data_IF_789835849954
#
_entry.id   IF_789835849954
#
_cell.length_a   1.000
_cell.length_b   1.000
_cell.length_c   1.000
_cell.angle_alpha   90.00
_cell.angle_beta   90.00
_cell.angle_gamma   90.00
#
_symmetry.space_group_name_H-M   'P 1'
#
loop_
_entity.id
_entity.type
_entity.pdbx_description
1 polymer ?
#
# COMPACT_ATOMS: atom_id res chain seq x y z
N UNK A 1 -19.19 22.38 5.47
CA UNK A 1 -19.30 21.06 4.89
C UNK A 1 -18.94 20.44 5.61
N UNK A 2 -18.50 19.11 5.79
CA UNK A 2 -17.71 18.01 5.88
C UNK A 2 -16.82 17.87 4.76
N UNK A 3 -14.94 17.98 5.49
CA UNK A 3 -14.03 17.27 5.04
C UNK A 3 -13.68 16.15 3.96
N UNK A 4 -13.41 16.07 2.92
CA UNK A 4 -13.32 14.75 2.34
C UNK A 4 -12.74 14.25 2.97
N UNK A 5 -12.86 12.89 3.04
CA UNK A 5 -11.95 11.82 3.41
C UNK A 5 -11.04 11.43 2.99
N UNK A 6 -9.63 11.53 3.06
CA UNK A 6 -8.50 11.43 2.37
C UNK A 6 -7.84 10.04 2.87
N UNK A 7 -7.41 9.10 2.33
CA UNK A 7 -6.75 8.27 1.95
C UNK A 7 -5.18 8.06 1.79
N UNK A 8 -4.05 8.02 2.51
CA UNK A 8 -2.57 6.95 2.47
C UNK A 8 -2.82 5.93 1.63
N UNK A 9 -1.94 5.85 0.22
CA UNK A 9 -2.16 4.84 0.06
C UNK A 9 -0.53 4.24 -0.35
N UNK A 10 -0.23 3.02 0.35
CA UNK A 10 0.95 2.58 0.52
C UNK A 10 0.68 1.44 -0.74
N UNK A 11 1.31 0.95 -1.97
CA UNK A 11 1.29 0.13 -3.08
C UNK A 11 2.59 -0.72 -2.41
N UNK A 12 2.17 -2.06 -2.33
CA UNK A 12 3.38 -2.91 -1.69
C UNK A 12 4.04 -3.64 -3.72
N UNK A 13 5.05 -3.99 -3.53
CA UNK A 13 6.46 -4.72 -4.58
C UNK A 13 7.38 -4.94 -4.04
N UNK A 14 7.71 -6.17 -4.74
CA UNK A 14 8.95 -7.34 -4.46
C UNK A 14 9.89 -7.06 -5.55
N UNK A 15 10.73 -6.67 -6.07
CA UNK A 15 11.50 -6.92 -7.46
C UNK A 15 11.21 -8.55 -7.92
N UNK A 16 11.21 -9.78 -7.09
CA UNK A 16 10.92 -11.30 -7.78
C UNK A 16 9.73 -11.08 -8.38
N UNK A 17 8.40 -10.16 -7.89
CA UNK A 17 6.89 -10.07 -8.33
C UNK A 17 6.77 -9.70 -9.97
N UNK A 18 5.81 -9.96 -10.93
CA UNK A 18 5.76 -9.35 -11.78
C UNK A 18 5.27 -7.55 -11.46
N UNK A 19 5.90 -6.46 -12.00
CA UNK A 19 5.83 -5.58 -11.49
C UNK A 19 4.53 -4.59 -12.09
N UNK A 20 4.28 -5.45 -12.97
CA UNK A 20 2.77 -5.09 -14.03
C UNK A 20 1.84 -4.65 -12.61
N UNK A 21 1.94 -5.93 -12.08
CA UNK A 21 0.70 -5.90 -10.67
C UNK A 21 0.74 -5.36 -10.14
N UNK A 22 1.68 -4.06 -9.96
CA UNK A 22 2.34 -3.37 -8.67
C UNK A 22 1.07 -2.17 -9.29
N UNK A 23 1.81 -2.08 -10.91
CA UNK A 23 0.89 -0.79 -11.68
C UNK A 23 -0.56 -1.19 -11.78
N UNK A 24 -1.18 -2.25 -12.02
CA UNK A 24 -2.54 -2.34 -12.46
C UNK A 24 -3.18 -2.03 -10.92
N UNK A 25 -2.92 -2.91 -10.07
CA UNK A 25 -3.12 -2.93 -8.45
C UNK A 25 -3.33 -1.64 -8.03
N UNK A 26 -2.18 -0.49 -7.84
CA UNK A 26 -2.59 0.79 -7.68
C UNK A 26 -3.61 1.65 -8.29
N UNK A 27 -3.24 1.36 -9.66
CA UNK A 27 -4.32 2.48 -10.76
C UNK A 27 -6.15 1.84 -10.17
N UNK A 28 -6.17 0.69 -10.19
CA UNK A 28 -7.48 -0.76 -9.58
C UNK A 28 -7.96 0.49 -8.27
N UNK A 29 -7.31 0.46 -7.32
CA UNK A 29 -7.22 0.65 -5.98
C UNK A 29 -7.56 2.55 -6.29
N UNK A 30 -7.03 3.40 -7.06
CA UNK A 30 -7.10 5.21 -6.81
C UNK A 30 -8.44 4.91 -7.61
N UNK A 31 -8.95 4.10 -8.17
CA UNK A 31 -9.86 4.32 -9.13
C UNK A 31 -11.11 4.02 -8.37
N UNK A 32 -10.69 2.65 -7.66
CA UNK A 32 -11.96 2.25 -6.04
C UNK A 32 -12.61 3.57 -5.70
N UNK A 33 -11.25 3.70 -4.76
CA UNK A 33 -11.56 5.13 -3.42
C UNK A 33 -11.80 6.41 -4.22
N UNK A 34 -11.70 6.82 -5.24
CA UNK A 34 -11.85 8.18 -6.00
C UNK A 34 -13.72 8.04 -6.66
N UNK A 35 -13.78 6.48 -6.90
CA UNK A 35 -15.49 6.31 -7.33
C UNK A 35 -16.62 6.28 -6.23
N UNK A 36 -15.47 6.03 -5.04
CA UNK A 36 -16.45 5.66 -3.78
C UNK A 36 -16.31 7.21 -3.21
N UNK A 37 -15.66 8.31 -3.60
CA UNK A 37 -15.94 9.58 -3.36
C UNK A 37 -14.54 10.04 -2.26
N UNK A 38 -13.72 9.15 -1.95
CA UNK A 38 -12.46 9.14 -1.10
C UNK A 38 -11.36 9.91 -2.24
N UNK A 39 -10.98 10.55 -1.18
CA UNK A 39 -9.26 11.52 -1.79
C UNK A 39 -8.46 10.19 -1.72
N UNK A 40 -7.05 10.42 -2.37
CA UNK A 40 -6.13 9.59 -2.42
C UNK A 40 -4.73 10.29 -2.21
N UNK A 41 -3.69 10.11 -1.96
CA UNK A 41 -2.39 10.18 -1.66
C UNK A 41 -1.94 9.44 -1.48
N UNK A 42 -0.81 9.07 -2.98
CA UNK A 42 -0.28 7.75 -3.38
C UNK A 42 1.42 8.13 -3.87
N UNK A 43 2.18 7.71 -3.80
CA UNK A 43 3.46 7.69 -4.61
C UNK A 43 2.57 7.94 -6.10
N UNK A 44 3.36 9.14 -7.03
CA UNK A 44 3.32 8.83 -8.57
C UNK A 44 4.29 8.26 -9.09
N UNK A 45 4.66 7.23 -10.17
CA UNK A 45 5.67 6.91 -10.99
C UNK A 45 6.55 7.53 -11.03
N UNK A 46 6.60 8.45 -11.31
CA UNK A 46 7.92 9.57 -11.08
C UNK A 46 8.66 9.81 -9.80
N UNK A 47 7.65 9.58 -8.84
CA UNK A 47 8.64 9.49 -7.49
C UNK A 47 9.06 8.37 -6.96
N UNK A 48 8.48 7.09 -7.03
CA UNK A 48 8.95 5.57 -6.90
C UNK A 48 8.41 4.65 -8.06
N UNK A 49 8.92 3.65 -8.81
CA UNK A 49 8.77 2.53 -9.26
C UNK A 49 7.24 2.27 -9.59
N UNK A 50 6.45 2.75 -10.50
CA UNK A 50 4.90 2.52 -10.72
C UNK A 50 3.81 3.09 -9.14
N UNK A 51 4.88 4.14 -8.71
CA UNK A 51 4.16 4.61 -7.17
C UNK A 51 4.02 3.38 -6.23
N UNK A 52 4.58 2.15 -6.47
CA UNK A 52 5.18 1.29 -5.24
C UNK A 52 6.18 1.90 -4.43
N UNK A 53 6.18 0.58 -3.19
CA UNK A 53 7.34 0.71 -2.30
C UNK A 53 7.81 -0.49 -1.99
N UNK A 54 9.24 -0.72 -2.55
CA UNK A 54 9.95 -1.96 -2.25
C UNK A 54 11.07 -1.67 -1.59
N UNK A 55 11.86 -0.61 -1.77
CA UNK A 55 13.30 -0.25 -1.23
C UNK A 55 12.89 0.70 0.20
N UNK A 56 14.05 0.57 0.98
CA UNK A 56 13.69 1.58 2.68
C UNK A 56 14.24 3.40 1.78
N UNK A 57 14.65 3.36 0.68
CA UNK A 57 14.75 4.94 0.02
C UNK A 57 13.24 5.39 -0.87
N UNK A 58 12.34 4.47 -0.95
CA UNK A 58 10.89 4.16 -1.37
C UNK A 58 10.06 4.64 -0.33
N UNK A 59 10.78 4.20 0.94
CA UNK A 59 9.83 4.57 1.57
C UNK A 59 9.96 5.92 2.64
N UNK A 60 10.92 6.23 2.53
CA UNK A 60 11.73 7.70 2.80
C UNK A 60 10.60 8.33 1.82
N UNK A 61 10.37 8.72 0.64
CA UNK A 61 9.84 9.39 -0.53
C UNK A 61 8.07 9.21 0.19
N UNK A 62 7.68 8.23 0.07
CA UNK A 62 6.40 7.97 0.44
C UNK A 62 6.46 8.63 2.05
N UNK A 63 6.72 8.34 2.48
CA UNK A 63 6.84 9.17 4.38
C UNK A 63 6.81 10.84 4.32
N UNK A 64 7.62 11.16 3.23
CA UNK A 64 7.75 12.59 3.10
C UNK A 64 6.72 12.93 2.71
N UNK A 65 6.06 12.34 1.59
CA UNK A 65 5.15 12.79 0.75
C UNK A 65 3.76 12.52 1.88
N UNK A 66 3.72 11.95 2.86
CA UNK A 66 3.02 11.57 3.70
C UNK A 66 2.91 12.62 4.38
N UNK A 67 3.67 12.81 4.98
CA UNK A 67 4.01 14.42 5.76
C UNK A 67 3.67 15.28 5.44
N UNK A 68 3.87 15.85 4.21
CA UNK A 68 3.47 16.70 3.39
C UNK A 68 1.68 16.94 3.28
N UNK A 69 1.67 15.96 3.09
CA UNK A 69 -0.10 15.90 3.63
C UNK A 69 -1.02 15.23 4.25
N UNK A 70 -0.01 15.61 5.59
CA UNK A 70 -0.83 14.98 7.09
C UNK A 70 -1.86 15.42 7.26
N UNK A 71 -2.03 16.57 7.49
CA UNK A 71 -3.29 17.08 7.54
C UNK A 71 -4.73 17.16 6.57
N UNK A 72 -4.12 16.60 5.53
CA UNK A 72 -5.53 15.44 5.04
C UNK A 72 -5.84 14.43 4.82
N UNK A 73 -4.83 13.58 5.33
CA UNK A 73 -5.01 11.97 5.60
C UNK A 73 -5.62 11.59 7.17
N UNK A 74 -6.32 10.87 6.49
CA UNK A 74 -7.11 10.67 7.73
C UNK A 74 -6.98 8.49 7.93
N UNK A 75 -6.53 8.01 7.22
CA UNK A 75 -6.20 6.95 7.24
C UNK A 75 -4.98 6.43 5.94
N UNK A 76 -4.75 4.89 6.30
CA UNK A 76 -3.45 4.54 5.68
C UNK A 76 -4.15 3.35 5.21
N UNK A 77 -4.40 2.93 3.87
CA UNK A 77 -4.32 1.55 2.90
C UNK A 77 -2.71 1.18 2.69
N UNK A 78 -2.58 -0.16 3.15
CA UNK A 78 -1.38 -0.94 2.51
C UNK A 78 -2.53 -1.32 1.21
N UNK A 79 -2.07 -1.65 0.39
CA UNK A 79 -2.65 -2.39 -0.69
C UNK A 79 -1.45 -3.30 -1.14
N UNK A 80 -1.89 -4.48 -1.33
CA UNK A 80 -0.75 -6.00 -1.63
C UNK A 80 -1.16 -6.49 -2.77
N UNK A 81 -0.90 -5.77 -4.16
CA UNK A 81 -1.21 -6.96 -5.32
C UNK A 81 0.37 -7.48 -5.79
N UNK A 82 0.90 -7.99 -4.94
CA UNK A 82 1.94 -9.18 -4.76
C UNK A 82 2.34 -8.73 -3.79
N UNK A 83 3.05 -10.10 -3.56
CA UNK A 83 4.35 -10.11 -2.06
C UNK A 83 4.51 -8.66 -2.21
N UNK A 84 4.40 -7.95 -1.71
CA UNK A 84 5.24 -6.80 -0.99
C UNK A 84 6.38 -6.78 -0.04
N UNK A 85 7.26 -6.19 -0.17
CA UNK A 85 8.45 -5.77 1.10
C UNK A 85 7.98 -5.47 2.05
N UNK A 86 7.69 -5.75 2.96
CA UNK A 86 6.87 -5.66 4.43
C UNK A 86 8.02 -4.29 5.30
N UNK A 87 8.86 -4.29 5.16
CA UNK A 87 9.66 -3.63 6.11
C UNK A 87 9.94 -2.06 5.81
N UNK A 88 9.78 -2.04 3.97
CA UNK A 88 9.65 -0.82 3.23
C UNK A 88 7.91 -0.28 3.68
N UNK A 89 7.44 -1.13 3.16
CA UNK A 89 5.82 -0.77 4.35
C UNK A 89 5.88 -0.41 5.41
N UNK A 90 6.09 -0.66 6.20
CA UNK A 90 6.15 -0.94 7.82
C UNK A 90 7.08 0.75 8.06
N UNK A 91 8.12 0.94 7.76
CA UNK A 91 9.11 2.25 7.38
C UNK A 91 8.58 3.46 6.91
N UNK A 92 7.57 3.40 5.81
CA UNK A 92 6.91 4.11 5.33
C UNK A 92 5.79 4.53 6.29
N UNK A 93 5.08 4.12 7.01
CA UNK A 93 4.16 4.43 8.13
C UNK A 93 4.68 4.77 9.19
N UNK A 94 6.05 4.35 10.29
CA UNK A 94 7.17 5.01 10.53
C UNK A 94 7.41 6.48 10.30
N UNK A 95 8.16 6.45 9.54
CA UNK A 95 8.71 7.70 8.98
C UNK A 95 7.86 8.79 8.54
N UNK A 96 6.33 8.28 8.50
CA UNK A 96 5.43 9.15 7.85
C UNK A 96 5.04 9.57 9.49
N UNK A 97 4.73 8.74 10.26
CA UNK A 97 4.33 9.49 11.83
C UNK A 97 2.71 9.95 11.92
N UNK A 98 1.60 9.87 11.22
CA UNK A 98 0.65 10.69 11.30
C UNK A 98 -0.06 10.31 12.40
N UNK A 99 0.29 8.68 12.88
CA UNK A 99 -0.84 8.65 14.02
C UNK A 99 -2.09 7.92 13.45
N UNK A 100 -2.70 7.53 11.90
CA UNK A 100 -3.72 7.16 11.64
C UNK A 100 -4.26 5.84 11.59
N UNK A 101 -5.39 5.23 11.37
CA UNK A 101 -5.60 4.28 11.17
C UNK A 101 -5.42 3.83 10.30
N UNK A 102 -4.88 2.21 9.95
CA UNK A 102 -4.30 1.56 8.92
C UNK A 102 -4.86 0.56 8.35
N UNK A 103 -5.41 0.20 6.93
CA UNK A 103 -6.09 -0.59 7.00
C UNK A 103 -5.03 -1.52 5.43
N UNK A 104 -5.32 -3.34 5.89
CA UNK A 104 -4.47 -3.77 4.87
C UNK A 104 -5.23 -4.86 4.19
N UNK A 105 -5.39 -4.61 2.62
CA UNK A 105 -6.02 -5.34 1.40
C UNK A 105 -4.93 -5.93 0.78
N UNK A 106 -5.10 -7.27 0.41
CA UNK A 106 -4.46 -8.37 -0.59
C UNK A 106 -5.17 -8.52 -1.81
N UNK A 107 -4.57 -8.39 -2.85
CA UNK A 107 -5.58 -8.66 -4.01
C UNK A 107 -5.52 -10.25 -4.36
N UNK A 108 -6.59 -11.05 -4.63
CA UNK A 108 -6.21 -12.20 -4.52
C UNK A 108 -5.32 -12.71 -5.91
N UNK A 109 -4.96 -13.84 -5.64
CA UNK A 109 -4.24 -14.73 -7.04
C UNK A 109 -5.57 -15.51 -7.95
N UNK A 110 -5.48 -14.80 -9.33
CA UNK A 110 -6.60 -15.21 -10.38
C UNK A 110 -6.57 -17.25 -10.57
N UNK A 111 -7.39 -18.33 -10.33
CA UNK A 111 -6.64 -19.29 -10.17
C UNK A 111 -6.73 -19.54 -11.90
N UNK A 112 -5.73 -20.56 -12.26
CA UNK A 112 -5.18 -20.55 -13.71
C UNK A 112 -4.26 -19.35 -14.18
N UNK A 113 -3.91 -18.77 -13.00
CA UNK A 113 -3.11 -17.34 -13.58
C UNK A 113 -1.56 -17.46 -12.53
N UNK A 114 -1.19 -18.50 -12.04
CA UNK A 114 -0.22 -18.67 -11.01
C UNK A 114 1.65 -19.11 -11.32
N UNK A 115 1.56 -18.14 -12.93
CA UNK A 115 2.88 -18.69 -13.36
C UNK A 115 3.71 -17.43 -12.71
N UNK A 116 5.35 -17.52 -13.07
CA UNK A 116 5.83 -16.10 -12.90
C UNK A 116 5.53 -15.23 -13.65
N UNK A 117 4.64 -15.30 -14.36
CA UNK A 117 4.20 -13.68 -15.22
C UNK A 117 2.96 -13.08 -14.40
N UNK A 118 1.94 -13.55 -13.58
CA UNK A 118 1.19 -13.36 -13.23
C UNK A 118 0.84 -13.86 -11.71
N UNK A 119 1.69 -14.61 -11.23
CA UNK A 119 1.76 -15.12 -9.32
C UNK A 119 1.81 -13.85 -8.60
N UNK A 120 0.85 -13.54 -7.98
CA UNK A 120 0.45 -12.26 -7.00
C UNK A 120 1.02 -12.93 -5.40
N UNK A 121 1.08 -13.76 -5.02
CA UNK A 121 1.31 -14.58 -3.56
C UNK A 121 1.18 -13.17 -2.60
N UNK A 122 -0.12 -12.49 -2.70
CA UNK A 122 -0.44 -11.63 -2.24
C UNK A 122 -0.67 -11.92 -0.57
N UNK A 123 -1.47 -12.67 -0.75
CA UNK A 123 -2.15 -13.03 0.66
C UNK A 123 -0.69 -13.64 1.67
N UNK A 124 0.17 -14.11 1.37
CA UNK A 124 1.64 -14.09 1.95
C UNK A 124 2.48 -13.44 2.37
N UNK A 125 1.95 -12.48 1.42
CA UNK A 125 3.08 -10.83 1.40
C UNK A 125 1.72 -10.36 2.59
N UNK A 126 0.38 -10.05 2.54
CA UNK A 126 -0.38 -9.45 3.84
C UNK A 126 -0.33 -10.45 5.38
N UNK A 127 0.37 -11.36 5.27
CA UNK A 127 0.48 -11.99 6.28
C UNK A 127 1.88 -11.31 6.98
N UNK A 128 2.63 -11.32 6.18
CA UNK A 128 4.11 -10.71 6.41
C UNK A 128 4.05 -9.71 6.66
N UNK A 129 3.46 -8.36 5.90
CA UNK A 129 3.47 -7.36 6.64
C UNK A 129 2.81 -7.50 7.78
N UNK A 130 1.42 -7.87 8.05
CA UNK A 130 0.90 -8.01 9.23
C UNK A 130 1.73 -8.23 10.49
N UNK A 131 2.36 -9.06 10.70
CA UNK A 131 3.48 -9.39 11.17
C UNK A 131 4.56 -8.87 11.70
N UNK A 132 4.67 -7.99 10.89
CA UNK A 132 5.27 -6.38 10.55
C UNK A 132 5.12 -5.36 11.57
N UNK A 133 3.98 -5.54 11.31
CA UNK A 133 3.23 -4.16 11.90
C UNK A 133 2.80 -4.47 13.30
N UNK A 134 2.49 -5.84 13.78
CA UNK A 134 2.20 -6.19 15.46
C UNK A 134 3.90 -5.90 15.82
N UNK A 135 4.97 -6.70 15.36
CA UNK A 135 6.22 -6.35 15.96
C UNK A 135 6.73 -4.69 16.42
N UNK A 136 6.16 -4.16 15.45
CA UNK A 136 6.38 -2.75 15.41
C UNK A 136 4.55 -2.09 16.00
N UNK A 137 4.18 -2.80 17.09
CA UNK A 137 3.10 -2.41 17.64
C UNK A 137 2.16 -1.20 17.17
N UNK A 138 1.97 -1.39 15.80
CA UNK A 138 1.34 -0.66 14.96
C UNK A 138 -0.25 -1.37 14.52
N UNK A 139 -1.29 -0.33 15.13
CA UNK A 139 -2.73 -1.17 14.88
C UNK A 139 -2.72 -1.04 13.45
N UNK A 140 -3.78 -2.19 13.00
CA UNK A 140 -4.23 -2.58 12.10
C UNK A 140 -5.82 -2.93 11.79
N UNK A 141 -6.45 -2.78 10.92
CA UNK A 141 -7.80 -3.83 10.17
C UNK A 141 -7.17 -4.30 8.94
N UNK A 142 -8.26 -5.81 8.76
CA UNK A 142 -8.09 -5.93 7.68
C UNK A 142 -9.72 -6.14 6.98
N UNK A 143 -9.70 -6.13 5.77
CA UNK A 143 -9.96 -6.51 4.52
C UNK A 143 -11.28 -8.16 5.04
N UNK A 144 -12.38 -7.83 4.81
CA UNK A 144 -13.34 -9.45 5.07
C UNK A 144 -12.69 -10.05 3.27
N UNK A 145 -13.32 -11.61 3.64
CA UNK A 145 -13.23 -12.03 2.60
C UNK A 145 -15.02 -12.13 2.08
#
# INVERSE_FOLDING_TARGET
MARQITFGLIVGNRGFFPDHLARSGRDEMISVLNSSGYGVVCPDPSLTKYGAVETREEAKKCAALFRASGDKIDGVIITLPNFGEERGLVEALRLAGLGVPVLVQATPDSAGKMTIADRRDSFCGKMSACNNLQQYRIPYSLTTL
#
